data_IF_539597210921
#
_entry.id   IF_539597210921
#
_cell.length_a   1.000
_cell.length_b   1.000
_cell.length_c   1.000
_cell.angle_alpha   90.00
_cell.angle_beta   90.00
_cell.angle_gamma   90.00
#
_symmetry.space_group_name_H-M   'P 1'
#
loop_
_entity.id
_entity.type
_entity.pdbx_description
1 polymer ?
#
# COMPACT_ATOMS: atom_id res chain seq x y z
N UNK A 1 14.93 4.35 -29.51
CA UNK A 1 16.78 3.84 -28.90
C UNK A 1 16.51 3.82 -26.92
N UNK A 2 16.79 4.87 -26.40
CA UNK A 2 17.25 4.54 -25.29
C UNK A 2 15.46 4.48 -24.62
N UNK A 3 14.57 4.69 -24.70
CA UNK A 3 13.48 4.44 -23.90
C UNK A 3 13.38 2.69 -24.10
N UNK A 4 13.45 2.06 -25.23
CA UNK A 4 13.05 0.61 -26.05
C UNK A 4 14.52 -0.34 -25.00
N UNK A 5 15.28 0.55 -24.29
CA UNK A 5 16.48 -0.45 -23.65
C UNK A 5 15.64 -0.25 -22.01
N UNK A 6 15.26 0.80 -21.44
CA UNK A 6 15.12 1.27 -20.05
C UNK A 6 13.93 0.98 -19.62
N UNK A 7 12.99 0.49 -20.56
CA UNK A 7 11.49 -0.21 -20.28
C UNK A 7 12.18 -2.07 -19.42
N UNK A 8 12.58 -2.82 -20.03
CA UNK A 8 13.26 -3.72 -19.82
C UNK A 8 14.25 -3.73 -18.65
N UNK A 9 15.30 -2.72 -18.94
CA UNK A 9 15.85 -2.87 -17.35
C UNK A 9 15.16 -2.39 -15.94
N UNK A 10 14.02 -1.25 -16.18
CA UNK A 10 13.47 -1.16 -14.93
C UNK A 10 12.70 -2.40 -14.56
N UNK A 11 11.80 -2.81 -15.54
CA UNK A 11 10.92 -4.02 -15.25
C UNK A 11 11.92 -5.39 -14.37
N UNK A 12 13.14 -5.82 -14.87
CA UNK A 12 14.17 -6.55 -14.46
C UNK A 12 14.81 -5.66 -12.48
N UNK A 13 15.03 -4.56 -12.69
CA UNK A 13 15.14 -4.05 -11.39
C UNK A 13 14.58 -4.29 -10.33
N UNK A 14 12.72 -3.99 -11.01
CA UNK A 14 11.71 -3.93 -9.97
C UNK A 14 11.48 -5.65 -9.78
N UNK A 15 11.54 -6.48 -9.93
CA UNK A 15 11.15 -7.56 -9.54
C UNK A 15 12.15 -8.41 -8.95
N UNK A 16 13.52 -7.96 -9.28
CA UNK A 16 14.77 -8.28 -8.17
C UNK A 16 14.50 -7.82 -6.90
N UNK A 17 14.52 -6.63 -6.68
CA UNK A 17 14.11 -6.10 -5.08
C UNK A 17 12.90 -6.48 -4.81
N UNK A 18 11.61 -6.49 -5.62
CA UNK A 18 10.70 -7.05 -4.96
C UNK A 18 10.79 -8.12 -4.30
N UNK A 19 11.07 -9.35 -5.08
CA UNK A 19 11.73 -10.57 -4.34
C UNK A 19 12.69 -10.36 -3.46
N UNK A 20 13.40 -9.85 -3.15
CA UNK A 20 14.52 -9.57 -2.11
C UNK A 20 13.82 -9.30 -0.91
N UNK A 21 13.08 -7.85 -1.06
CA UNK A 21 12.24 -7.04 0.40
C UNK A 21 11.20 -8.39 0.59
N UNK A 22 10.68 -9.69 -0.02
CA UNK A 22 9.46 -10.41 -0.04
C UNK A 22 10.56 -11.62 1.54
N UNK A 23 11.44 -12.06 0.72
CA UNK A 23 12.31 -12.66 1.18
C UNK A 23 13.22 -12.08 2.26
N UNK A 24 13.48 -11.43 2.81
CA UNK A 24 13.95 -10.49 3.88
C UNK A 24 12.66 -10.24 4.98
N UNK A 25 11.49 -9.79 4.64
CA UNK A 25 10.57 -9.95 5.34
C UNK A 25 10.10 -11.29 5.69
N UNK A 26 10.06 -12.13 4.95
CA UNK A 26 9.74 -13.72 5.94
C UNK A 26 11.07 -14.17 6.32
N UNK A 27 12.24 -13.59 6.37
CA UNK A 27 13.51 -14.41 6.96
C UNK A 27 13.42 -13.39 8.52
N UNK A 28 13.08 -12.05 8.81
CA UNK A 28 12.60 -11.75 9.59
C UNK A 28 11.81 -12.02 10.32
N UNK A 29 10.68 -12.36 10.01
CA UNK A 29 9.65 -13.37 10.62
C UNK A 29 10.00 -14.27 11.42
N UNK A 30 10.83 -15.37 10.38
CA UNK A 30 10.86 -16.87 10.72
C UNK A 30 11.95 -16.44 12.41
N UNK A 31 12.69 -15.68 11.47
CA UNK A 31 13.72 -15.16 12.96
C UNK A 31 13.17 -14.65 14.36
N UNK A 32 12.32 -13.67 14.09
CA UNK A 32 11.39 -13.17 15.35
C UNK A 32 10.63 -14.35 15.17
N UNK A 33 10.27 -15.12 15.10
CA UNK A 33 9.29 -16.75 15.70
C UNK A 33 10.37 -17.58 16.23
N UNK A 34 10.91 -17.68 15.95
CA UNK A 34 12.16 -18.61 16.76
C UNK A 34 12.58 -18.10 17.78
N UNK A 35 12.99 -16.51 17.72
CA UNK A 35 13.45 -15.95 19.05
C UNK A 35 12.64 -15.91 20.01
N UNK A 36 11.12 -15.81 19.72
CA UNK A 36 9.77 -15.71 20.95
C UNK A 36 10.05 -17.62 21.60
N UNK A 37 9.87 -18.46 20.17
CA UNK A 37 10.06 -19.75 20.86
C UNK A 37 11.04 -20.43 21.73
N UNK A 38 12.13 -19.73 21.54
CA UNK A 38 13.85 -20.23 22.47
C UNK A 38 13.70 -19.18 23.66
N UNK A 39 12.45 -18.55 24.17
CA UNK A 39 12.27 -17.55 25.49
C UNK A 39 13.51 -16.60 25.79
N UNK A 40 14.02 -15.69 24.10
CA UNK A 40 14.69 -14.92 24.41
C UNK A 40 13.93 -13.32 24.76
N UNK A 41 12.89 -13.48 25.00
CA UNK A 41 11.77 -12.17 25.14
C UNK A 41 11.45 -12.02 26.53
N UNK A 42 12.75 -10.84 26.71
CA UNK A 42 12.59 -10.16 27.92
C UNK A 42 11.31 -9.43 27.27
N UNK A 43 10.29 -8.92 28.76
CA UNK A 43 9.51 -8.13 28.35
C UNK A 43 9.21 -7.07 27.82
N UNK A 44 10.45 -6.22 28.02
CA UNK A 44 11.45 -5.06 27.07
C UNK A 44 10.77 -5.01 25.87
N UNK A 45 11.11 -6.34 25.28
CA UNK A 45 11.43 -6.53 23.48
C UNK A 45 9.95 -5.85 23.28
N UNK A 46 9.23 -7.43 23.64
CA UNK A 46 7.31 -7.11 23.45
C UNK A 46 6.93 -5.61 23.62
N UNK A 47 7.42 -4.64 24.66
CA UNK A 47 6.75 -3.39 24.27
C UNK A 47 7.06 -2.78 22.94
N UNK A 48 8.38 -3.13 22.25
CA UNK A 48 8.72 -2.14 20.95
C UNK A 48 7.91 -2.95 19.71
N UNK A 49 7.88 -4.05 20.28
CA UNK A 49 7.58 -5.14 18.95
C UNK A 49 5.40 -4.26 18.74
N UNK A 50 4.84 -4.25 20.12
CA UNK A 50 3.41 -3.61 19.75
C UNK A 50 3.28 -2.61 19.28
N UNK A 51 4.37 -1.33 19.60
CA UNK A 51 4.18 -0.41 18.95
C UNK A 51 4.50 -0.38 17.59
N UNK A 52 5.20 -0.75 17.07
CA UNK A 52 5.19 -0.83 15.63
C UNK A 52 4.66 -1.99 15.00
N UNK A 53 3.78 -2.67 15.75
CA UNK A 53 2.44 -3.65 15.30
C UNK A 53 1.00 -2.79 15.32
N UNK A 54 0.82 -1.43 16.32
CA UNK A 54 0.04 -0.12 16.22
C UNK A 54 -0.05 0.87 14.62
N UNK A 55 1.20 1.22 14.57
CA UNK A 55 1.22 2.43 13.50
C UNK A 55 0.91 1.21 12.11
N UNK A 56 0.85 0.44 12.03
CA UNK A 56 0.93 -0.61 10.43
C UNK A 56 -0.42 -0.74 10.88
N UNK A 57 -1.52 -0.46 11.79
CA UNK A 57 -3.30 -0.99 11.55
C UNK A 57 -3.79 -0.47 10.55
N UNK A 58 -3.68 0.58 10.26
CA UNK A 58 -4.49 1.69 9.25
C UNK A 58 -3.96 1.13 8.16
N UNK A 59 -2.80 0.77 7.90
CA UNK A 59 -1.86 0.68 6.49
C UNK A 59 -2.69 0.00 5.65
N UNK A 60 -2.79 -1.16 5.75
CA UNK A 60 -4.23 -1.70 5.23
C UNK A 60 -5.24 -1.02 4.74
N UNK A 61 -6.25 -0.26 5.85
CA UNK A 61 -7.01 0.43 5.54
C UNK A 61 -7.19 1.46 4.47
N UNK A 62 -5.91 2.44 4.48
CA UNK A 62 -5.63 3.24 3.40
C UNK A 62 -5.54 2.24 2.40
N UNK A 63 -4.87 1.16 1.70
CA UNK A 63 -4.58 0.73 0.48
C UNK A 63 -6.15 0.09 0.10
N UNK A 64 -6.61 -0.78 1.14
CA UNK A 64 -8.31 -1.15 0.75
C UNK A 64 -9.22 0.37 0.35
N UNK A 65 -9.05 0.82 1.10
CA UNK A 65 -9.92 2.51 0.45
C UNK A 65 -9.39 3.30 -1.19
N UNK A 66 -8.46 3.64 -0.72
CA UNK A 66 -7.51 3.75 -2.19
C UNK A 66 -8.10 2.88 -3.66
N UNK A 67 -7.81 1.72 -3.61
CA UNK A 67 -8.12 0.58 -4.23
C UNK A 67 -9.65 0.64 -4.91
N UNK A 68 -10.76 0.74 -3.48
CA UNK A 68 -12.17 0.50 -4.19
C UNK A 68 -12.13 1.58 -4.89
N UNK A 69 -11.97 3.21 -4.23
CA UNK A 69 -12.33 4.12 -4.72
C UNK A 69 -11.60 3.95 -5.99
N UNK A 70 -10.60 3.63 -6.80
CA UNK A 70 -10.15 4.02 -7.60
C UNK A 70 -10.67 2.64 -8.85
N UNK A 71 -10.96 1.21 -8.22
CA UNK A 71 -11.80 0.51 -9.06
C UNK A 71 -13.54 1.34 -9.20
N UNK A 72 -13.89 1.39 -7.82
CA UNK A 72 -15.16 2.11 -8.75
C UNK A 72 -14.88 3.28 -9.38
N UNK A 73 -14.00 4.22 -9.61
CA UNK A 73 -14.04 5.23 -10.47
C UNK A 73 -13.24 4.91 -12.39
N UNK A 74 -13.08 3.24 -12.30
CA UNK A 74 -13.03 3.15 -13.33
C UNK A 74 -13.83 1.98 -14.05
N UNK A 75 -15.15 1.89 -13.30
CA UNK A 75 -16.55 1.58 -13.56
C UNK A 75 -17.15 2.51 -14.16
N UNK A 76 -17.14 3.67 -13.69
CA UNK A 76 -18.17 4.64 -13.75
C UNK A 76 -17.27 5.26 -14.86
N UNK A 77 -16.14 5.36 -15.35
CA UNK A 77 -15.59 5.53 -16.79
C UNK A 77 -16.24 5.00 -17.84
N UNK A 78 -16.55 3.92 -17.73
CA UNK A 78 -17.11 2.89 -19.02
C UNK A 78 -18.33 3.54 -19.56
N UNK A 79 -19.39 4.26 -18.45
CA UNK A 79 -20.43 4.75 -18.62
C UNK A 79 -20.52 5.95 -19.27
N UNK A 80 -19.39 6.72 -19.34
CA UNK A 80 -19.03 8.11 -20.01
C UNK A 80 -18.75 8.31 -21.41
N UNK A 81 -19.55 8.75 -22.39
CA UNK A 81 -19.27 9.01 -23.30
C UNK A 81 -18.31 9.86 -23.61
N UNK A 82 -17.01 9.84 -23.60
CA UNK A 82 -16.04 10.83 -23.93
C UNK A 82 -15.68 10.49 -25.38
N UNK A 83 -15.39 11.81 -26.02
CA UNK A 83 -14.53 12.00 -27.00
C UNK A 83 -12.84 11.37 -26.69
N UNK A 84 -12.28 11.25 -28.38
CA UNK A 84 -11.03 10.84 -27.99
C UNK A 84 -9.94 11.86 -27.72
N UNK A 85 -9.30 11.58 -26.50
CA UNK A 85 -8.98 12.92 -26.30
C UNK A 85 -9.02 13.92 -25.18
N UNK A 86 -10.67 13.55 -24.49
CA UNK A 86 -11.18 14.32 -23.36
C UNK A 86 -10.03 14.00 -22.08
N UNK A 87 -10.21 14.88 -21.28
CA UNK A 87 -9.17 14.73 -20.32
C UNK A 87 -9.83 14.76 -19.27
N UNK A 88 -11.45 14.34 -19.36
CA UNK A 88 -12.26 14.35 -17.93
C UNK A 88 -12.54 13.04 -17.92
N UNK A 89 -12.31 11.84 -18.31
CA UNK A 89 -11.93 10.43 -17.35
C UNK A 89 -10.46 10.04 -16.27
N UNK A 90 -9.41 10.55 -16.55
CA UNK A 90 -8.52 11.18 -16.10
C UNK A 90 -8.77 12.20 -14.92
N UNK A 91 -10.05 12.74 -14.86
CA UNK A 91 -10.58 13.91 -13.82
C UNK A 91 -10.72 13.03 -13.04
N UNK A 92 -12.04 12.08 -13.22
CA UNK A 92 -12.79 11.39 -12.45
C UNK A 92 -12.09 10.58 -11.67
N UNK A 93 -10.85 9.94 -12.40
CA UNK A 93 -10.01 9.16 -11.55
C UNK A 93 -9.49 9.75 -10.46
N UNK A 94 -8.96 10.96 -10.48
CA UNK A 94 -8.28 11.95 -9.62
C UNK A 94 -9.12 12.19 -7.98
N UNK A 95 -10.50 12.03 -8.85
CA UNK A 95 -11.34 13.03 -7.71
C UNK A 95 -11.80 11.69 -6.69
N UNK A 96 -12.11 10.57 -7.01
CA UNK A 96 -12.52 9.43 -6.87
C UNK A 96 -11.19 8.91 -5.83
N UNK A 97 -10.01 8.82 -6.29
CA UNK A 97 -8.96 8.27 -5.67
C UNK A 97 -8.90 9.44 -4.80
N UNK A 98 -8.85 10.60 -4.78
CA UNK A 98 -8.23 11.97 -3.84
C UNK A 98 -9.85 11.49 -2.41
N UNK A 99 -10.93 11.49 -3.26
CA UNK A 99 -12.28 11.09 -2.08
C UNK A 99 -11.66 9.96 -1.28
N UNK A 100 -10.93 8.86 -1.39
CA UNK A 100 -10.86 7.89 -1.08
C UNK A 100 -9.14 8.16 0.45
N UNK A 101 -8.56 8.88 -0.58
CA UNK A 101 -7.58 9.61 0.40
C UNK A 101 -8.55 10.75 1.77
N UNK A 102 -9.10 11.45 1.10
CA UNK A 102 -9.79 12.08 2.64
C UNK A 102 -10.76 11.31 3.58
N UNK A 103 -11.01 10.02 3.24
CA UNK A 103 -12.13 9.50 4.05
C UNK A 103 -11.41 8.51 4.90
N UNK A 104 -9.61 7.65 4.40
CA UNK A 104 -9.09 7.93 5.12
C UNK A 104 -8.32 8.89 6.10
N UNK A 105 -8.13 9.70 5.73
CA UNK A 105 -7.79 9.99 6.98
C UNK A 105 -8.58 11.28 7.75
N UNK A 106 -9.98 11.17 7.61
CA UNK A 106 -11.18 11.12 8.42
C UNK A 106 -11.20 10.34 9.49
N UNK A 107 -10.91 8.82 9.09
CA UNK A 107 -11.11 7.31 9.93
C UNK A 107 -9.58 7.48 10.67
N UNK A 108 -8.97 7.57 10.27
CA UNK A 108 -7.74 7.95 10.87
C UNK A 108 -7.57 9.23 12.01
N UNK A 109 -8.29 9.66 11.68
CA UNK A 109 -8.28 11.18 12.79
C UNK A 109 -8.86 10.96 13.64
N UNK A 110 -10.21 10.37 13.37
CA UNK A 110 -11.25 9.47 14.36
C UNK A 110 -10.62 8.92 15.44
N UNK A 111 -9.57 7.78 15.04
CA UNK A 111 -9.34 6.75 15.40
C UNK A 111 -8.75 7.24 16.24
N UNK A 112 -7.20 8.34 15.94
CA UNK A 112 -6.30 9.01 16.88
C UNK A 112 -6.82 10.02 17.98
N UNK A 113 -8.08 10.27 18.33
CA UNK A 113 -8.80 11.25 18.72
C UNK A 113 -9.42 11.10 20.01
N UNK A 114 -8.95 9.79 19.94
CA UNK A 114 -8.88 9.30 22.00
C UNK A 114 -7.50 9.99 22.89
#
# INVERSE_FOLDING_TARGET
MLRDVLIPLSIIGSFGTSIYIFTKIMTDYILKKRMIEKGYVNEDTQAIFKQHASDNRFSSLKWGLITFFAGLSLIIMEFIPVGPGSPLPYGVFAVFVSLGFLIYYFIVKRASGR
#
